data_IF_198615438779
#
_entry.id   IF_198615438779
#
_cell.length_a   1.000
_cell.length_b   1.000
_cell.length_c   1.000
_cell.angle_alpha   90.00
_cell.angle_beta   90.00
_cell.angle_gamma   90.00
#
_symmetry.space_group_name_H-M   'P 1'
#
loop_
_entity.id
_entity.type
_entity.pdbx_description
1 polymer ?
#
# COMPACT_ATOMS: atom_id res chain seq x y z
N UNK A 1 14.55 -4.48 27.99
CA UNK A 1 13.61 -3.84 27.72
C UNK A 1 12.75 -3.48 28.41
N UNK A 2 13.26 -1.94 28.70
CA UNK A 2 12.13 -1.10 30.06
C UNK A 2 12.34 -0.22 29.69
N UNK A 3 11.48 0.87 30.03
CA UNK A 3 10.89 2.10 29.76
C UNK A 3 10.27 3.00 28.96
N UNK A 4 9.58 2.65 27.75
CA UNK A 4 8.58 3.10 26.86
C UNK A 4 7.10 3.09 27.89
N UNK A 5 7.54 4.00 28.93
CA UNK A 5 6.50 4.28 29.61
C UNK A 5 6.59 5.29 30.20
N UNK A 6 6.89 6.35 29.36
CA UNK A 6 6.82 8.16 29.75
C UNK A 6 5.19 8.32 29.39
N UNK A 7 5.20 9.06 30.84
CA UNK A 7 3.77 9.47 31.08
C UNK A 7 3.76 11.03 30.01
N UNK A 8 2.92 10.60 28.95
CA UNK A 8 2.72 11.87 27.85
C UNK A 8 2.17 13.06 28.74
N UNK A 9 2.91 13.85 29.34
CA UNK A 9 2.63 15.05 30.12
C UNK A 9 2.22 16.11 28.40
N UNK A 10 1.29 16.65 29.02
CA UNK A 10 0.61 17.66 27.73
C UNK A 10 1.07 18.44 27.07
N UNK A 11 2.45 18.77 27.56
CA UNK A 11 3.48 19.59 26.85
C UNK A 11 3.86 18.42 25.60
N UNK A 12 4.66 17.32 25.85
CA UNK A 12 4.78 16.74 25.18
C UNK A 12 3.78 16.39 23.33
N UNK A 13 2.47 16.29 23.86
CA UNK A 13 1.22 15.54 23.57
C UNK A 13 0.85 16.75 22.45
N UNK A 14 1.03 18.21 23.01
CA UNK A 14 0.95 19.41 22.14
C UNK A 14 2.00 19.79 21.07
N UNK A 15 3.12 19.22 21.61
CA UNK A 15 4.42 19.37 20.54
C UNK A 15 4.44 18.55 19.43
N UNK A 16 4.28 17.27 19.70
CA UNK A 16 4.11 16.02 18.92
C UNK A 16 3.00 16.15 17.62
N UNK A 17 1.65 16.80 18.12
CA UNK A 17 0.87 17.42 17.02
C UNK A 17 0.98 18.33 16.52
N UNK A 18 1.77 19.83 16.93
CA UNK A 18 2.26 20.53 16.14
C UNK A 18 3.36 20.22 14.85
N UNK A 19 4.24 19.18 15.46
CA UNK A 19 5.05 18.79 14.43
C UNK A 19 4.53 17.89 13.78
N UNK A 20 3.76 17.17 13.90
CA UNK A 20 2.90 16.56 13.11
C UNK A 20 2.43 16.77 12.09
N UNK A 21 1.30 18.30 12.23
CA UNK A 21 0.68 18.97 11.49
C UNK A 21 1.96 19.73 10.28
N UNK A 22 2.57 20.45 11.04
CA UNK A 22 3.75 21.16 10.46
C UNK A 22 4.68 20.32 9.72
N UNK A 23 5.20 18.57 9.34
CA UNK A 23 5.30 17.85 8.68
C UNK A 23 4.89 17.46 7.69
N UNK A 24 3.05 17.03 8.06
CA UNK A 24 2.03 17.23 6.98
C UNK A 24 1.97 18.57 5.89
N UNK A 25 1.93 19.32 6.55
CA UNK A 25 1.75 20.78 5.65
C UNK A 25 2.60 20.72 4.75
N UNK A 26 3.89 20.62 5.20
CA UNK A 26 5.37 20.68 3.85
C UNK A 26 5.17 19.49 3.46
N UNK A 27 4.92 18.21 3.68
CA UNK A 27 5.00 17.03 2.58
C UNK A 27 3.58 17.35 1.72
N UNK A 28 3.03 17.64 2.09
CA UNK A 28 1.67 18.05 1.12
C UNK A 28 1.78 19.34 -0.05
N UNK A 29 2.45 20.11 0.46
CA UNK A 29 2.90 21.20 -0.26
C UNK A 29 4.28 20.77 -1.79
N UNK A 30 4.90 20.19 -0.89
CA UNK A 30 6.29 19.77 -1.73
C UNK A 30 6.24 18.23 -2.07
N UNK A 31 5.37 17.47 -1.59
CA UNK A 31 5.67 16.00 -2.25
C UNK A 31 4.24 15.83 -2.37
N UNK A 32 3.99 15.63 -4.01
CA UNK A 32 2.15 15.04 -4.44
C UNK A 32 3.11 13.55 -4.07
N UNK A 33 2.05 12.68 -3.60
CA UNK A 33 2.51 11.18 -3.52
C UNK A 33 2.81 10.70 -4.85
N UNK A 34 3.48 9.82 -5.18
CA UNK A 34 3.04 9.66 -6.53
C UNK A 34 1.94 8.80 -6.97
N UNK A 35 1.00 9.12 -8.21
CA UNK A 35 0.24 8.10 -8.35
C UNK A 35 0.30 6.64 -8.77
N UNK A 36 0.65 5.43 -7.84
CA UNK A 36 1.14 4.62 -7.85
C UNK A 36 -0.11 3.69 -8.62
N UNK A 37 -0.07 2.46 -9.94
CA UNK A 37 -1.03 2.28 -10.04
C UNK A 37 -1.14 0.63 -9.66
N UNK A 38 -2.74 0.15 -9.34
CA UNK A 38 -2.53 -1.02 -9.26
C UNK A 38 -1.69 -2.10 -9.55
N UNK A 39 -1.55 -2.38 -10.95
CA UNK A 39 -0.32 -2.83 -11.30
C UNK A 39 0.89 -2.45 -11.09
N UNK A 40 1.67 -1.77 -10.51
CA UNK A 40 3.01 -1.12 -9.97
C UNK A 40 2.86 -1.83 -8.47
N UNK A 41 1.65 -1.64 -7.74
CA UNK A 41 1.39 -2.51 -6.43
C UNK A 41 1.02 -3.59 -6.19
N UNK A 42 0.56 -4.09 -7.24
CA UNK A 42 1.18 -5.77 -7.05
C UNK A 42 1.99 -6.05 -7.69
N UNK A 43 2.80 -5.55 -8.57
CA UNK A 43 4.35 -6.18 -8.36
C UNK A 43 4.99 -6.17 -7.45
N UNK A 44 5.18 -5.07 -6.83
CA UNK A 44 5.85 -4.68 -5.92
C UNK A 44 5.21 -5.87 -4.75
N UNK A 45 3.93 -5.61 -4.38
CA UNK A 45 3.61 -6.44 -3.04
C UNK A 45 4.40 -8.12 -3.47
N UNK A 46 4.18 -8.35 -4.63
CA UNK A 46 4.67 -9.59 -5.35
C UNK A 46 5.86 -10.29 -5.07
N UNK A 47 7.11 -9.48 -5.06
CA UNK A 47 8.39 -9.23 -4.73
C UNK A 47 8.25 -9.04 -3.62
N UNK A 48 7.89 -8.29 -2.62
CA UNK A 48 7.64 -8.35 -1.35
C UNK A 48 7.84 -9.64 -0.70
N UNK A 49 6.72 -10.72 -0.99
CA UNK A 49 6.43 -11.60 -0.72
C UNK A 49 7.26 -12.99 -1.71
N UNK A 50 7.86 -12.62 -1.98
CA UNK A 50 8.88 -14.06 -3.38
C UNK A 50 7.54 -14.50 -3.84
N UNK A 51 6.52 -14.07 -4.43
CA UNK A 51 5.42 -14.41 -5.07
C UNK A 51 5.51 -14.35 -6.69
N UNK A 52 5.29 -15.75 -7.09
CA UNK A 52 5.36 -15.47 -8.65
C UNK A 52 4.62 -15.52 -9.32
N UNK A 53 3.78 -15.17 -10.43
CA UNK A 53 2.58 -14.81 -11.35
C UNK A 53 2.10 -15.81 -11.35
N UNK A 54 2.33 -17.25 -10.91
CA UNK A 54 1.65 -18.19 -10.94
C UNK A 54 0.82 -17.96 -9.52
N UNK A 55 1.26 -17.85 -8.95
CA UNK A 55 0.86 -17.72 -7.01
C UNK A 55 -0.48 -17.18 -6.99
N UNK A 56 -0.65 -15.66 -7.75
CA UNK A 56 -1.61 -14.74 -8.31
C UNK A 56 -2.61 -14.61 -8.85
N UNK A 57 -2.60 -15.76 -10.04
CA UNK A 57 -3.01 -16.25 -11.15
C UNK A 57 -4.09 -16.51 -10.87
N UNK A 58 -4.85 -17.29 -9.69
CA UNK A 58 -6.17 -17.53 -9.49
C UNK A 58 -6.93 -16.81 -9.22
N UNK A 59 -6.81 -15.62 -8.97
CA UNK A 59 -7.06 -14.14 -8.48
C UNK A 59 -7.47 -13.62 -9.34
N UNK A 60 -6.77 -13.47 -10.58
CA UNK A 60 -6.75 -12.67 -12.13
C UNK A 60 -7.32 -13.34 -12.86
N UNK A 61 -7.44 -14.60 -12.49
CA UNK A 61 -8.38 -15.57 -13.63
C UNK A 61 -7.69 -16.44 -14.83
N UNK A 62 -6.53 -16.65 -14.21
CA UNK A 62 -5.33 -17.11 -14.82
C UNK A 62 -4.17 -16.28 -15.42
N UNK A 63 -2.97 -16.61 -15.51
CA UNK A 63 -1.55 -17.00 -16.17
C UNK A 63 -1.48 -16.03 -17.36
N UNK A 64 -2.23 -16.07 -17.82
CA UNK A 64 -2.57 -14.81 -19.95
C UNK A 64 -3.22 -13.13 -18.97
N UNK A 65 -3.90 -13.12 -17.73
CA UNK A 65 -4.37 -12.28 -17.35
C UNK A 65 -3.67 -11.56 -16.62
N UNK A 66 -2.48 -12.35 -15.27
CA UNK A 66 -1.94 -11.92 -14.95
C UNK A 66 -0.53 -10.77 -16.00
N UNK A 67 -0.16 -11.71 -16.55
CA UNK A 67 0.71 -10.78 -17.50
C UNK A 67 0.31 -9.68 -18.23
N UNK A 68 -0.32 -9.63 -18.91
CA UNK A 68 -1.75 -8.24 -19.06
C UNK A 68 -1.56 -7.10 -17.87
N UNK A 69 -1.90 -7.49 -16.93
CA UNK A 69 -2.03 -6.32 -15.33
C UNK A 69 -0.79 -6.42 -15.15
N UNK A 70 0.54 -6.93 -15.25
CA UNK A 70 2.10 -6.45 -14.64
C UNK A 70 2.47 -5.89 -16.19
N UNK A 71 2.03 -5.71 -17.16
CA UNK A 71 2.31 -5.16 -18.45
C UNK A 71 1.68 -4.09 -18.36
N UNK A 72 0.69 -3.36 -17.68
CA UNK A 72 -0.11 -2.21 -17.74
C UNK A 72 -1.55 -2.45 -18.73
N UNK A 73 -1.48 -2.91 -19.51
CA UNK A 73 -2.35 -3.44 -20.93
C UNK A 73 -3.41 -3.56 -20.07
N UNK A 74 -3.57 -3.58 -19.18
CA UNK A 74 -5.29 -4.16 -18.04
C UNK A 74 -5.17 -3.56 -17.47
N UNK A 75 -6.35 -2.68 -16.22
CA UNK A 75 -6.56 -2.68 -15.17
C UNK A 75 -6.80 -3.50 -14.31
N UNK A 76 -6.33 -3.50 -12.94
CA UNK A 76 -7.67 -4.34 -12.15
C UNK A 76 -8.50 -4.21 -11.71
N UNK A 77 -9.75 -5.39 -11.61
CA UNK A 77 -10.83 -4.64 -11.82
C UNK A 77 -11.33 -5.22 -10.57
N UNK A 78 -12.52 -4.83 -9.76
CA UNK A 78 -13.27 -4.30 -8.14
C UNK A 78 -12.84 -5.94 -7.15
N UNK A 79 -13.42 -7.26 -8.14
CA UNK A 79 -13.49 -7.96 -7.83
C UNK A 79 -11.71 -8.80 -7.72
N UNK A 80 -10.86 -8.62 -8.70
CA UNK A 80 -9.52 -8.55 -8.65
C UNK A 80 -9.01 -8.03 -7.53
N UNK A 81 -9.36 -6.53 -7.61
CA UNK A 81 -8.62 -6.42 -6.03
C UNK A 81 -9.07 -7.03 -4.93
N UNK A 82 -10.44 -7.34 -4.54
CA UNK A 82 -10.66 -7.70 -2.75
C UNK A 82 -10.44 -9.34 -2.78
N UNK A 83 -9.99 -9.89 -4.17
CA UNK A 83 -9.52 -11.31 -3.79
C UNK A 83 -7.48 -10.75 -3.42
N UNK A 84 -6.71 -10.00 -3.86
CA UNK A 84 -5.53 -9.69 -3.95
C UNK A 84 -5.28 -9.27 -2.66
N UNK A 85 -6.24 -8.53 -2.59
CA UNK A 85 -6.31 -7.96 -0.48
C UNK A 85 -6.47 -8.83 0.20
N UNK A 86 -7.55 -9.91 -0.03
CA UNK A 86 -7.14 -10.86 1.04
C UNK A 86 -6.21 -11.69 0.94
N UNK A 87 -5.59 -12.01 -0.72
CA UNK A 87 -4.62 -12.89 -0.63
C UNK A 87 -3.00 -12.77 0.10
N UNK A 88 -3.03 -10.90 0.16
CA UNK A 88 -1.79 -10.58 0.61
C UNK A 88 -1.96 -10.07 1.78
N UNK A 89 -3.09 -9.82 2.05
CA UNK A 89 -3.54 -9.01 3.94
C UNK A 89 -3.42 -7.61 3.93
N UNK A 90 -3.82 -7.24 3.19
CA UNK A 90 -3.93 -5.73 3.00
C UNK A 90 -5.24 -4.94 2.29
N UNK A 91 -5.12 -3.81 2.73
CA UNK A 91 -6.73 -2.92 2.50
C UNK A 91 -6.56 -2.60 0.99
N UNK A 92 -8.36 -3.47 0.46
CA UNK A 92 -8.28 -3.16 -1.08
C UNK A 92 -7.87 -1.35 -1.43
N UNK A 93 -7.86 -0.70 -0.61
CA UNK A 93 -7.38 0.51 -1.42
C UNK A 93 -5.87 1.03 -1.80
N UNK A 94 -5.15 -0.12 -1.48
CA UNK A 94 -3.77 -0.09 -2.01
C UNK A 94 -3.30 -0.23 -3.24
N UNK A 95 -4.41 -0.77 -4.16
CA UNK A 95 -4.52 -0.51 -5.54
C UNK A 95 -5.37 0.13 -6.18
N UNK A 96 -5.86 0.90 -5.61
CA UNK A 96 -6.46 2.31 -6.03
C UNK A 96 -5.65 3.56 -6.44
#
# INVERSE_FOLDING_TARGET
>A
MGALNQKMDKGMKVYLETLTDLISDYEGKMFEAPEVKGSEMLSYLMELKDFTQMDVSKELGGQPNVSKILNGERELNLRQIRELAKKFKVEPAVFI
#
